data_IF_050005062541
#
_entry.id   IF_050005062541
#
_cell.length_a   1.000
_cell.length_b   1.000
_cell.length_c   1.000
_cell.angle_alpha   90.00
_cell.angle_beta   90.00
_cell.angle_gamma   90.00
#
_symmetry.space_group_name_H-M   'P 1'
#
loop_
_entity.id
_entity.type
_entity.pdbx_description
1 polymer ?
#
# COMPACT_ATOMS: atom_id res chain seq x y z
N UNK A 1 33.03 -26.82 3.90
CA UNK A 1 31.98 -26.13 4.49
C UNK A 1 31.67 -24.73 4.07
N UNK A 2 30.95 -25.07 3.07
CA UNK A 2 30.48 -23.18 2.42
C UNK A 2 29.36 -22.50 2.83
N UNK A 3 30.08 -21.29 2.70
CA UNK A 3 28.59 -20.19 3.11
C UNK A 3 27.53 -20.59 2.53
N UNK A 4 26.28 -20.23 2.90
CA UNK A 4 25.20 -20.49 1.82
C UNK A 4 24.47 -19.49 1.66
N UNK A 5 24.13 -18.92 0.45
CA UNK A 5 23.08 -17.36 0.12
C UNK A 5 21.76 -17.75 0.97
N UNK A 6 21.77 -16.32 1.48
CA UNK A 6 20.29 -16.60 1.89
C UNK A 6 19.23 -16.51 0.78
N UNK A 7 18.57 -17.54 0.84
CA UNK A 7 17.04 -17.97 -0.46
C UNK A 7 16.31 -16.53 -0.61
N UNK A 8 15.78 -16.07 -0.04
CA UNK A 8 14.96 -14.73 -0.20
C UNK A 8 16.16 -13.81 -0.84
N UNK A 9 17.00 -13.77 -0.25
CA UNK A 9 18.07 -12.62 -0.95
C UNK A 9 18.45 -12.92 -2.76
N UNK A 10 19.09 -13.79 -2.51
CA UNK A 10 19.04 -14.38 -3.64
C UNK A 10 17.94 -14.62 -4.99
N UNK A 11 16.73 -14.33 -4.28
CA UNK A 11 15.46 -14.28 -5.17
C UNK A 11 14.75 -12.86 -5.47
N UNK A 12 15.41 -11.76 -4.55
CA UNK A 12 15.15 -10.34 -4.76
C UNK A 12 15.34 -10.02 -6.30
N UNK A 13 13.77 -9.44 -6.26
CA UNK A 13 13.82 -8.75 -8.35
C UNK A 13 13.90 -9.74 -9.11
N UNK A 14 13.95 -10.93 -8.94
CA UNK A 14 13.38 -11.61 -9.96
C UNK A 14 11.86 -12.39 -9.46
N UNK A 15 11.60 -13.28 -8.29
CA UNK A 15 10.13 -13.57 -8.01
C UNK A 15 10.24 -12.77 -6.60
N UNK A 16 11.20 -12.29 -5.56
CA UNK A 16 10.32 -11.86 -4.37
C UNK A 16 10.61 -10.31 -4.30
N UNK A 17 9.60 -9.78 -4.25
CA UNK A 17 9.82 -8.19 -3.66
C UNK A 17 10.29 -7.71 -2.63
N UNK A 18 10.78 -6.76 -2.45
CA UNK A 18 11.24 -5.97 -1.20
C UNK A 18 10.10 -5.83 0.11
N UNK A 19 10.27 -6.19 1.36
CA UNK A 19 9.35 -6.11 2.55
C UNK A 19 9.12 -4.86 2.63
N UNK A 20 9.70 -3.67 2.57
CA UNK A 20 10.22 -2.14 2.66
C UNK A 20 9.94 -1.62 1.40
N UNK A 21 8.51 -1.01 0.98
CA UNK A 21 8.53 -0.41 -0.29
C UNK A 21 8.50 1.08 -0.35
N UNK A 22 9.60 2.33 -0.72
CA UNK A 22 9.78 3.37 -0.15
C UNK A 22 10.67 4.31 -0.65
N UNK A 23 10.53 5.48 -1.21
CA UNK A 23 11.78 5.93 -1.74
C UNK A 23 12.03 7.34 -0.69
N UNK A 24 13.50 7.75 -0.37
CA UNK A 24 13.74 8.68 0.50
C UNK A 24 15.07 9.30 -0.22
N UNK A 25 15.54 10.86 0.09
CA UNK A 25 16.62 11.09 -0.24
C UNK A 25 17.59 10.55 0.81
N UNK A 26 19.18 10.88 -0.09
CA UNK A 26 20.17 10.77 1.00
C UNK A 26 20.05 10.62 2.47
N UNK A 27 19.51 12.26 3.04
CA UNK A 27 19.90 12.46 4.10
C UNK A 27 18.91 11.55 5.17
N UNK A 28 18.00 11.20 4.44
CA UNK A 28 16.40 10.47 5.59
C UNK A 28 17.16 9.12 5.48
N UNK A 29 17.22 8.71 4.22
CA UNK A 29 17.46 7.26 4.65
C UNK A 29 17.52 6.58 5.56
N UNK A 30 18.92 7.03 6.10
CA UNK A 30 19.32 6.21 7.35
C UNK A 30 18.53 5.82 8.84
N UNK A 31 17.67 7.64 8.67
CA UNK A 31 16.49 7.99 9.97
C UNK A 31 15.30 7.17 9.84
N UNK A 32 15.28 6.86 8.54
CA UNK A 32 13.96 5.85 7.78
C UNK A 32 13.85 4.16 8.10
N UNK A 33 15.27 3.79 8.01
CA UNK A 33 15.87 2.23 7.89
C UNK A 33 15.84 1.71 9.79
N UNK A 34 15.96 3.10 10.48
CA UNK A 34 16.20 2.39 11.94
C UNK A 34 14.84 2.46 12.15
N UNK A 35 13.85 3.67 11.98
CA UNK A 35 12.81 3.50 12.11
C UNK A 35 11.94 2.06 11.62
N UNK A 36 12.26 1.82 10.54
CA UNK A 36 11.45 0.77 10.09
C UNK A 36 12.01 -0.55 10.89
N UNK A 37 13.30 -0.76 11.07
CA UNK A 37 13.80 -1.90 12.15
C UNK A 37 12.76 -1.54 13.14
N UNK A 38 12.64 -0.50 14.23
CA UNK A 38 12.31 -0.33 15.69
C UNK A 38 10.68 -1.14 14.90
N UNK A 39 9.84 -0.62 14.43
CA UNK A 39 8.75 -0.90 14.05
C UNK A 39 8.44 -2.31 13.67
N UNK A 40 9.24 -2.87 13.16
CA UNK A 40 8.97 -4.49 12.56
C UNK A 40 9.44 -5.33 14.41
N UNK A 41 10.91 -4.41 15.18
CA UNK A 41 10.72 -5.65 16.09
C UNK A 41 10.24 -5.33 17.19
N UNK A 42 9.36 -4.14 17.33
CA UNK A 42 8.07 -4.12 18.42
C UNK A 42 6.67 -4.83 17.89
N UNK A 43 6.69 -4.90 16.24
CA UNK A 43 5.09 -5.63 16.01
C UNK A 43 5.26 -6.94 16.20
N UNK A 44 6.80 -7.56 16.11
CA UNK A 44 7.25 -9.07 16.41
C UNK A 44 6.97 -9.17 17.41
N UNK A 45 7.49 -8.38 18.60
CA UNK A 45 7.69 -8.69 20.03
C UNK A 45 5.84 -8.76 20.66
N UNK A 46 5.94 -7.70 20.68
CA UNK A 46 4.24 -7.25 21.12
C UNK A 46 2.88 -8.58 20.30
N UNK A 47 3.18 -8.95 19.13
CA UNK A 47 2.29 -9.92 18.67
C UNK A 47 2.47 -11.13 18.25
N UNK A 48 3.65 -11.77 19.04
CA UNK A 48 4.46 -12.93 18.95
C UNK A 48 3.41 -13.97 18.98
N UNK A 49 2.87 -14.19 19.75
CA UNK A 49 1.43 -14.93 19.56
C UNK A 49 0.47 -14.97 18.67
N UNK A 50 0.44 -14.32 17.95
CA UNK A 50 -0.32 -14.37 16.94
C UNK A 50 0.04 -15.06 15.04
N UNK A 51 1.76 -14.99 15.10
CA UNK A 51 2.05 -16.62 14.08
C UNK A 51 2.01 -14.89 13.11
N UNK A 52 3.38 -14.44 13.03
CA UNK A 52 3.26 -13.45 12.03
C UNK A 52 4.20 -13.84 11.18
N UNK A 53 3.76 -13.94 9.91
CA UNK A 53 4.56 -14.22 8.66
C UNK A 53 5.40 -13.28 8.33
N UNK A 54 4.99 -12.11 7.34
CA UNK A 54 5.84 -10.63 6.68
C UNK A 54 4.56 -9.46 7.59
N UNK A 55 5.92 -8.74 7.39
CA UNK A 55 5.59 -7.17 7.67
C UNK A 55 5.88 -6.65 6.53
N UNK A 56 5.15 -5.97 6.18
CA UNK A 56 5.42 -4.83 4.30
C UNK A 56 4.88 -3.59 4.92
N UNK A 57 5.79 -2.86 4.60
CA UNK A 57 5.83 -1.30 5.11
C UNK A 57 5.89 -0.39 3.53
N UNK A 58 5.48 0.55 3.74
CA UNK A 58 4.97 1.11 3.02
C UNK A 58 5.02 3.04 2.95
N UNK A 59 5.34 3.69 2.75
CA UNK A 59 5.80 5.08 3.35
C UNK A 59 5.55 6.13 2.24
N UNK A 60 4.35 6.74 2.70
CA UNK A 60 4.31 7.91 1.80
C UNK A 60 5.41 9.46 2.70
N UNK A 61 5.12 10.64 2.63
CA UNK A 61 6.16 11.68 2.99
C UNK A 61 5.17 11.64 4.47
N UNK A 62 3.98 11.62 4.64
CA UNK A 62 3.05 11.89 5.86
C UNK A 62 3.42 10.64 6.44
N UNK A 63 2.42 10.18 5.82
CA UNK A 63 1.81 8.49 6.01
C UNK A 63 2.65 7.36 5.80
N UNK A 64 2.65 5.91 7.06
CA UNK A 64 3.23 5.21 6.38
C UNK A 64 2.06 4.19 7.00
N UNK A 65 1.96 3.31 5.78
CA UNK A 65 1.13 2.19 5.93
C UNK A 65 1.62 0.75 6.14
N UNK A 66 1.75 -0.12 7.19
CA UNK A 66 1.96 -1.39 7.55
C UNK A 66 0.64 -2.39 7.45
N UNK A 67 1.27 -3.49 6.51
CA UNK A 67 0.94 -4.56 6.30
C UNK A 67 1.11 -5.81 7.20
N UNK A 68 0.31 -6.16 7.54
CA UNK A 68 0.53 -7.23 9.12
C UNK A 68 0.10 -8.47 8.54
N UNK A 69 0.79 -9.36 7.59
CA UNK A 69 -0.06 -10.25 7.59
C UNK A 69 0.62 -11.71 8.55
N UNK A 70 -0.96 -12.13 9.06
CA UNK A 70 -0.93 -13.17 10.20
C UNK A 70 -1.54 -14.45 9.80
N UNK A 71 -1.10 -15.34 11.27
CA UNK A 71 -1.78 -16.40 10.60
C UNK A 71 -3.09 -16.77 11.59
N UNK A 72 -3.28 -15.79 12.61
CA UNK A 72 -4.33 -16.12 13.63
C UNK A 72 -4.36 -13.98 13.48
N UNK A 73 -5.54 -13.73 12.18
CA UNK A 73 -5.27 -12.13 12.53
C UNK A 73 -6.85 -11.71 13.64
N UNK A 74 -7.38 -12.95 14.31
CA UNK A 74 -8.07 -12.50 15.04
C UNK A 74 -7.12 -11.89 16.59
N UNK A 75 -6.11 -12.65 17.05
CA UNK A 75 -5.23 -12.45 17.94
C UNK A 75 -4.12 -10.87 17.68
N UNK A 76 -4.44 -10.79 16.75
CA UNK A 76 -3.62 -9.53 16.26
C UNK A 76 -4.79 -8.12 16.29
N UNK A 77 -5.96 -8.18 15.99
CA UNK A 77 -7.16 -7.03 16.18
C UNK A 77 -7.32 -7.33 17.71
N UNK A 78 -7.36 -8.64 18.38
CA UNK A 78 -7.77 -8.15 20.02
C UNK A 78 -9.69 -8.21 19.98
N UNK A 79 -9.68 -8.51 21.43
CA UNK A 79 -11.32 -7.89 21.75
C UNK A 79 -11.66 -6.66 21.33
N UNK A 80 -12.79 -6.73 20.35
CA UNK A 80 -13.58 -5.15 19.23
C UNK A 80 -12.62 -4.63 19.53
N UNK A 81 -11.52 -5.13 18.59
CA UNK A 81 -10.05 -4.24 18.33
C UNK A 81 -9.15 -3.19 18.94
N UNK A 82 -9.28 -3.29 20.28
CA UNK A 82 -8.99 -2.75 21.77
C UNK A 82 -7.29 -2.92 21.02
N UNK A 83 -6.68 -4.07 21.04
CA UNK A 83 -5.33 -4.35 20.43
C UNK A 83 -4.59 -3.63 19.21
N UNK A 84 -5.27 -3.91 17.93
CA UNK A 84 -4.88 -2.78 16.85
C UNK A 84 -4.85 -1.58 17.30
N UNK A 85 -5.87 -0.70 17.71
CA UNK A 85 -5.88 0.60 18.35
C UNK A 85 -4.78 0.68 19.44
N UNK A 86 -4.24 -0.09 20.90
CA UNK A 86 -2.97 0.04 21.52
C UNK A 86 -1.76 -0.24 20.40
N UNK A 87 -1.84 -1.09 19.57
CA UNK A 87 -0.58 -1.10 18.34
C UNK A 87 -0.51 0.46 17.52
N UNK A 88 -1.57 0.67 16.93
CA UNK A 88 -1.47 2.05 16.24
C UNK A 88 -0.97 3.13 17.07
N UNK A 89 -1.74 3.53 18.20
CA UNK A 89 -1.63 4.31 19.08
C UNK A 89 0.59 4.52 19.62
N UNK A 90 0.65 3.39 19.94
CA UNK A 90 2.04 3.53 20.54
C UNK A 90 3.39 3.35 19.03
N UNK A 91 2.73 2.78 17.68
CA UNK A 91 3.52 3.33 16.67
C UNK A 91 3.60 4.70 16.32
N UNK A 92 2.55 5.16 16.22
CA UNK A 92 2.08 6.64 16.33
C UNK A 92 3.13 7.23 17.47
N UNK A 93 2.92 6.87 18.56
CA UNK A 93 4.23 7.51 19.50
C UNK A 93 5.69 7.83 19.35
N UNK A 94 5.96 6.34 18.72
CA UNK A 94 6.95 6.35 18.08
C UNK A 94 8.01 6.92 17.14
N UNK A 95 7.39 7.08 16.35
CA UNK A 95 7.11 7.54 14.45
C UNK A 95 6.69 9.02 14.58
N UNK A 96 5.82 9.79 15.26
CA UNK A 96 5.80 11.10 15.33
C UNK A 96 5.03 11.44 14.20
N UNK A 97 4.45 10.32 12.89
CA UNK A 97 3.53 10.41 11.79
C UNK A 97 2.23 9.28 11.95
N UNK A 98 1.41 9.58 10.79
CA UNK A 98 -0.12 9.09 10.91
C UNK A 98 0.35 7.88 10.05
N UNK A 99 -0.43 6.50 10.94
CA UNK A 99 -0.12 5.38 10.59
C UNK A 99 -1.46 4.87 10.01
N UNK A 100 -1.72 3.70 9.01
CA UNK A 100 -2.61 2.75 8.65
C UNK A 100 -2.09 1.11 8.96
N UNK A 101 -2.74 0.82 9.50
CA UNK A 101 -2.33 -0.82 9.72
C UNK A 101 -3.28 -1.35 9.21
N UNK A 102 -2.90 -2.42 8.51
CA UNK A 102 -4.11 -3.21 7.76
C UNK A 102 -3.22 -4.74 8.02
N UNK A 103 -4.35 -5.12 8.41
CA UNK A 103 -4.38 -6.76 8.89
C UNK A 103 -4.60 -7.91 8.09
N UNK A 104 -3.68 -8.58 7.43
CA UNK A 104 -4.36 -9.48 6.06
C UNK A 104 -3.79 -11.03 7.47
N UNK A 105 -4.47 -12.14 6.37
CA UNK A 105 -5.08 -13.23 6.71
C UNK A 105 -3.77 -14.34 6.02
N UNK A 106 -3.17 -15.03 6.78
CA UNK A 106 -2.36 -15.49 5.75
C UNK A 106 -3.94 -16.79 5.03
N UNK A 107 -3.55 -17.38 4.11
CA UNK A 107 -5.14 -18.47 3.69
C UNK A 107 -4.06 -20.02 4.08
N UNK A 108 -2.85 -20.27 4.31
CA UNK A 108 -2.64 -21.56 4.03
C UNK A 108 -1.21 -21.08 5.51
N UNK A 109 -1.28 -21.44 6.68
CA UNK A 109 -0.48 -21.10 7.23
C UNK A 109 0.65 -21.99 7.69
N UNK A 110 0.70 -23.14 6.61
CA UNK A 110 1.61 -24.50 6.87
C UNK A 110 2.30 -24.29 5.80
N UNK A 111 2.15 -23.24 4.73
CA UNK A 111 2.98 -23.21 4.06
C UNK A 111 3.82 -21.66 3.87
N UNK A 112 3.32 -21.37 4.83
CA UNK A 112 4.83 -20.03 5.49
C UNK A 112 5.74 -20.56 6.38
N UNK A 113 6.69 -20.29 5.40
CA UNK A 113 8.32 -20.73 6.19
C UNK A 113 8.59 -20.63 7.89
N UNK A 114 7.71 -19.13 7.69
CA UNK A 114 8.20 -18.33 9.33
C UNK A 114 6.84 -18.65 10.42
N UNK A 115 5.94 -18.67 9.93
CA UNK A 115 4.91 -19.09 10.95
C UNK A 115 4.88 -20.40 11.19
N UNK A 116 5.83 -21.61 10.32
CA UNK A 116 6.09 -22.81 10.67
C UNK A 116 7.28 -22.97 11.56
N UNK A 117 8.34 -21.84 10.93
CA UNK A 117 9.60 -21.68 12.04
C UNK A 117 8.88 -21.41 13.56
N UNK A 118 8.29 -20.39 13.93
CA UNK A 118 7.53 -19.99 14.49
C UNK A 118 7.05 -21.40 15.69
N UNK A 119 5.62 -21.88 14.55
CA UNK A 119 5.15 -22.95 15.57
C UNK A 119 6.16 -23.95 16.24
N UNK A 120 7.77 -24.45 15.47
CA UNK A 120 8.16 -25.14 16.01
C UNK A 120 8.87 -24.74 17.17
N UNK A 121 9.40 -23.64 17.04
CA UNK A 121 10.15 -22.60 18.30
C UNK A 121 9.37 -22.73 19.55
N UNK A 122 7.84 -22.46 19.44
CA UNK A 122 6.99 -22.49 20.33
C UNK A 122 7.06 -23.94 21.17
N UNK A 123 6.89 -24.65 20.30
CA UNK A 123 6.86 -26.25 20.72
C UNK A 123 8.26 -26.90 21.40
N UNK A 124 9.28 -26.26 21.06
CA UNK A 124 10.62 -26.49 21.25
C UNK A 124 10.47 -25.40 23.01
N UNK A 125 10.23 -24.48 23.00
CA UNK A 125 9.70 -23.58 24.22
C UNK A 125 9.21 -24.35 25.45
N UNK A 126 7.74 -24.84 24.73
CA UNK A 126 6.88 -26.13 25.53
C UNK A 126 7.75 -27.31 25.99
N UNK A 127 8.90 -27.69 25.66
CA UNK A 127 9.20 -28.41 25.96
C UNK A 127 9.41 -30.16 25.44
N UNK A 128 8.41 -29.88 23.93
CA UNK A 128 8.33 -30.71 23.39
C UNK A 128 8.97 -31.66 22.92
N UNK A 129 9.97 -33.21 22.55
CA UNK A 129 10.48 -33.44 21.81
C UNK A 129 10.17 -32.73 20.62
N UNK A 130 11.84 -32.37 20.63
CA UNK A 130 12.35 -31.81 18.89
C UNK A 130 12.24 -32.44 17.41
N UNK A 131 12.40 -33.41 17.47
CA UNK A 131 12.03 -34.99 16.88
C UNK A 131 10.90 -35.00 16.37
N UNK A 132 9.66 -34.81 17.31
CA UNK A 132 8.38 -34.84 16.89
C UNK A 132 7.77 -33.54 16.49
N UNK A 133 8.35 -32.52 17.12
CA UNK A 133 7.70 -30.90 16.04
C UNK A 133 8.72 -31.28 15.04
N UNK A 134 9.50 -31.29 14.48
CA UNK A 134 10.28 -31.48 13.34
C UNK A 134 9.17 -32.00 12.16
N UNK A 135 8.97 -33.55 12.83
CA UNK A 135 8.44 -34.46 11.84
C UNK A 135 6.87 -33.72 11.83
N UNK A 136 6.38 -33.53 12.68
CA UNK A 136 4.87 -33.28 12.63
C UNK A 136 5.33 -31.64 11.82
N UNK A 137 5.82 -30.76 11.79
CA UNK A 137 5.97 -29.32 10.90
C UNK A 137 6.23 -30.34 9.63
N UNK A 138 7.06 -30.66 9.33
CA UNK A 138 7.48 -31.62 7.77
C UNK A 138 5.85 -32.32 7.18
N UNK A 139 5.58 -33.00 7.85
CA UNK A 139 3.97 -34.01 7.32
C UNK A 139 2.92 -32.70 7.09
N UNK A 140 2.80 -31.72 8.00
CA UNK A 140 1.49 -30.84 7.41
C UNK A 140 2.05 -29.93 7.08
N UNK A 141 3.31 -29.32 6.20
CA UNK A 141 3.58 -28.76 5.14
C UNK A 141 3.05 -29.55 3.92
N UNK A 142 3.66 -31.17 3.61
CA UNK A 142 3.55 -31.89 2.64
C UNK A 142 2.03 -32.54 2.53
N UNK A 143 0.98 -32.05 3.87
CA UNK A 143 -0.10 -32.62 3.70
C UNK A 143 -0.89 -31.07 3.52
N UNK A 144 -0.33 -30.28 3.68
CA UNK A 144 -0.72 -28.77 2.79
C UNK A 144 -0.83 -28.39 1.58
N UNK A 145 0.01 -29.40 0.93
CA UNK A 145 0.58 -29.41 -0.70
C UNK A 145 1.87 -28.87 -0.95
N UNK A 146 2.37 -29.31 0.04
CA UNK A 146 4.25 -28.19 -0.09
C UNK A 146 4.90 -29.36 -1.29
N UNK A 147 5.70 -29.07 -2.02
CA UNK A 147 6.21 -30.15 -3.31
C UNK A 147 7.61 -29.84 -2.59
N UNK A 148 7.84 -29.57 -1.59
CA UNK A 148 9.02 -29.84 -0.32
C UNK A 148 9.21 -28.84 0.61
N UNK A 149 10.22 -29.56 1.57
CA UNK A 149 10.28 -28.61 3.18
C UNK A 149 11.10 -29.50 3.62
N UNK A 150 12.47 -28.63 4.11
CA UNK A 150 13.79 -28.94 4.74
C UNK A 150 13.20 -28.20 6.45
N UNK A 151 13.09 -28.78 7.52
CA UNK A 151 13.29 -28.46 8.99
C UNK A 151 15.10 -28.77 9.72
N UNK A 152 15.32 -27.36 9.80
CA UNK A 152 16.95 -27.52 10.59
C UNK A 152 16.50 -26.83 11.59
N UNK A 153 17.10 -27.65 13.13
CA UNK A 153 16.94 -27.66 14.10
C UNK A 153 18.67 -27.43 14.49
N UNK A 154 19.42 -26.25 15.26
CA UNK A 154 20.37 -25.69 15.68
C UNK A 154 20.54 -25.22 17.48
N UNK A 155 21.29 -26.65 18.15
CA UNK A 155 21.36 -25.46 19.31
C UNK A 155 21.51 -27.36 20.20
N UNK A 156 21.49 -26.69 21.49
CA UNK A 156 21.50 -27.61 22.29
C UNK A 156 20.28 -28.54 22.42
N UNK A 157 20.13 -29.42 21.46
CA UNK A 157 18.72 -30.27 21.13
C UNK A 157 18.66 -31.10 21.90
N UNK A 158 17.30 -31.00 23.04
CA UNK A 158 16.93 -32.04 24.16
C UNK A 158 17.65 -31.58 25.20
N UNK A 159 18.34 -30.27 25.98
CA UNK A 159 19.14 -30.53 27.00
C UNK A 159 20.04 -31.06 26.94
N UNK A 160 20.89 -31.44 26.16
CA UNK A 160 22.23 -32.25 25.77
C UNK A 160 23.34 -30.85 26.00
N UNK A 161 24.19 -31.55 26.58
CA UNK A 161 25.56 -30.29 26.70
C UNK A 161 26.03 -30.02 25.99
N UNK A 162 26.33 -30.18 24.64
CA UNK A 162 26.72 -30.08 23.16
C UNK A 162 25.65 -30.12 22.55
N UNK A 163 26.06 -28.86 21.92
CA UNK A 163 25.42 -28.40 20.33
C UNK A 163 25.32 -29.24 19.58
N UNK A 164 24.30 -29.41 18.80
CA UNK A 164 24.31 -30.21 17.57
C UNK A 164 23.33 -29.88 16.59
N UNK A 165 23.29 -29.96 15.07
CA UNK A 165 22.32 -29.79 14.18
C UNK A 165 21.68 -30.56 13.50
N UNK A 166 20.23 -30.47 13.49
CA UNK A 166 19.42 -32.01 13.08
C UNK A 166 18.82 -31.44 11.70
N UNK A 167 18.53 -31.94 10.71
CA UNK A 167 17.78 -31.87 9.52
C UNK A 167 16.86 -32.35 9.18
N UNK A 168 15.58 -32.26 8.93
CA UNK A 168 14.55 -33.18 8.36
C UNK A 168 14.09 -32.62 6.79
N UNK A 169 14.39 -33.62 5.78
CA UNK A 169 13.72 -32.85 4.36
C UNK A 169 12.55 -33.92 3.85
N UNK A 170 12.11 -33.71 3.35
CA UNK A 170 10.66 -34.20 2.20
C UNK A 170 10.41 -34.08 0.90
N UNK A 171 10.36 -34.21 0.35
CA UNK A 171 10.31 -33.70 -1.40
C UNK A 171 11.29 -32.86 -1.64
N UNK A 172 11.08 -31.80 -2.77
CA UNK A 172 12.32 -31.14 -3.42
C UNK A 172 12.30 -29.84 -2.73
N UNK A 173 13.73 -29.36 -2.76
CA UNK A 173 14.08 -28.23 -2.28
C UNK A 173 15.36 -27.77 -3.26
N UNK A 174 14.86 -26.99 -3.90
CA UNK A 174 15.78 -26.89 -4.77
C UNK A 174 16.48 -25.20 -4.54
N UNK A 175 17.63 -25.31 -3.81
CA UNK A 175 18.55 -23.46 -3.88
C UNK A 175 19.38 -23.15 -4.77
N UNK A 176 19.61 -23.90 -5.68
CA UNK A 176 20.25 -22.87 -6.74
C UNK A 176 19.28 -22.58 -8.06
N UNK A 177 18.18 -23.38 -8.03
CA UNK A 177 17.13 -22.84 -8.94
C UNK A 177 15.97 -21.29 -8.83
N UNK A 178 16.71 -20.02 -9.23
CA UNK A 178 16.18 -19.05 -9.16
C UNK A 178 14.62 -18.85 -9.09
N UNK A 179 14.28 -19.74 -10.33
CA UNK A 179 12.85 -19.78 -10.69
C UNK A 179 12.27 -20.79 -9.53
N UNK A 180 12.56 -21.36 -8.64
CA UNK A 180 12.01 -22.08 -7.77
C UNK A 180 11.49 -21.02 -6.83
N UNK A 181 10.12 -21.40 -5.88
CA UNK A 181 9.77 -19.91 -4.91
C UNK A 181 9.92 -21.43 -3.86
N UNK A 182 10.64 -20.67 -3.36
CA UNK A 182 11.58 -20.96 -2.05
C UNK A 182 11.09 -20.24 -1.38
N UNK A 183 10.04 -20.18 -0.01
CA UNK A 183 10.32 -19.42 1.17
C UNK A 183 11.24 -19.85 2.19
N UNK A 184 11.60 -18.71 3.02
CA UNK A 184 12.29 -19.18 3.90
C UNK A 184 12.44 -18.75 5.39
N UNK A 185 12.10 -19.26 6.60
CA UNK A 185 11.93 -19.03 7.98
C UNK A 185 12.67 -18.86 8.78
N UNK A 186 13.08 -18.11 10.25
CA UNK A 186 14.21 -18.13 10.69
C UNK A 186 13.38 -18.04 12.50
N UNK A 187 13.28 -18.59 13.46
CA UNK A 187 12.97 -18.15 14.53
C UNK A 187 13.93 -18.75 15.54
N UNK A 188 13.92 -17.61 17.30
CA UNK A 188 15.00 -18.53 18.07
C UNK A 188 13.81 -18.98 19.15
N UNK A 189 13.80 -20.09 19.60
CA UNK A 189 14.04 -20.56 20.42
C UNK A 189 15.02 -20.41 21.97
N UNK A 190 13.81 -19.56 22.73
CA UNK A 190 14.90 -19.06 24.21
C UNK A 190 14.28 -20.33 25.10
N UNK A 191 15.23 -21.41 25.53
CA UNK A 191 14.89 -22.75 26.60
C UNK A 191 15.76 -22.36 27.65
N UNK A 192 15.53 -23.06 28.84
CA UNK A 192 16.09 -22.97 29.68
C UNK A 192 17.67 -23.03 29.84
N UNK A 193 18.23 -24.07 29.08
CA UNK A 193 19.43 -24.41 28.58
C UNK A 193 20.35 -23.55 27.59
N UNK A 194 19.63 -22.62 27.00
CA UNK A 194 20.19 -21.84 25.85
C UNK A 194 19.11 -21.35 25.12
N UNK A 195 20.43 -21.30 23.54
CA UNK A 195 18.64 -20.70 22.72
C UNK A 195 19.20 -21.74 21.43
N UNK A 196 17.75 -22.25 20.54
CA UNK A 196 17.81 -23.22 19.77
C UNK A 196 17.09 -22.54 18.48
N UNK A 197 18.08 -22.64 17.08
CA UNK A 197 17.71 -21.73 16.18
C UNK A 197 17.09 -23.03 15.50
N UNK A 198 15.98 -22.09 14.74
CA UNK A 198 14.71 -22.68 13.76
C UNK A 198 14.65 -22.69 12.59
N UNK A 199 15.53 -23.05 11.72
CA UNK A 199 15.33 -22.20 10.09
C UNK A 199 14.74 -23.25 9.11
N UNK A 200 13.75 -22.84 8.74
CA UNK A 200 12.52 -23.55 7.86
C UNK A 200 12.72 -23.10 6.32
N UNK A 201 12.72 -24.21 5.18
CA UNK A 201 12.79 -23.86 3.69
C UNK A 201 11.58 -24.78 3.08
N UNK A 202 10.42 -24.03 2.53
CA UNK A 202 9.42 -24.74 1.74
C UNK A 202 9.18 -24.23 0.26
N UNK A 203 9.28 -25.21 -0.51
CA UNK A 203 9.46 -25.12 -1.86
C UNK A 203 7.55 -25.33 -2.14
N UNK A 204 7.00 -24.03 -2.67
CA UNK A 204 5.31 -24.37 -3.08
C UNK A 204 5.94 -24.59 -4.58
N UNK A 205 6.71 -24.47 -5.44
CA UNK A 205 6.72 -24.92 -7.21
C UNK A 205 7.59 -23.96 -7.62
N UNK A 206 8.05 -23.49 -9.43
CA UNK A 206 8.24 -23.00 -10.38
C UNK A 206 7.50 -22.01 -10.33
N UNK A 207 7.93 -20.76 -9.99
CA UNK A 207 7.55 -19.69 -10.81
C UNK A 207 7.39 -19.59 -12.15
N UNK A 208 6.27 -20.40 -12.93
CA UNK A 208 6.54 -19.59 -14.35
C UNK A 208 6.36 -17.93 -14.40
N UNK A 209 7.13 -17.42 -15.09
CA UNK A 209 6.49 -15.73 -15.28
C UNK A 209 5.14 -15.91 -16.23
N UNK A 210 3.88 -15.90 -15.48
CA UNK A 210 3.19 -16.05 -15.69
C UNK A 210 2.69 -15.03 -16.83
N UNK A 211 2.08 -14.89 -18.02
CA UNK A 211 1.34 -14.45 -19.41
C UNK A 211 0.01 -13.94 -18.91
N UNK A 212 -0.70 -13.91 -17.92
CA UNK A 212 -1.58 -13.29 -16.67
C UNK A 212 -0.74 -12.01 -16.56
N UNK A 213 0.69 -12.10 -15.73
CA UNK A 213 0.84 -10.89 -15.60
C UNK A 213 0.83 -9.59 -16.55
N UNK A 214 1.35 -10.31 -17.82
CA UNK A 214 1.92 -9.75 -19.18
C UNK A 214 0.32 -9.13 -19.84
N UNK A 215 -0.84 -10.02 -19.56
CA UNK A 215 -1.62 -9.83 -20.11
C UNK A 215 -2.96 -9.02 -19.03
N UNK A 216 -2.49 -8.99 -18.08
CA UNK A 216 -3.16 -7.83 -16.88
C UNK A 216 -2.57 -6.82 -17.04
N UNK A 217 -1.27 -6.24 -17.60
CA UNK A 217 -0.63 -5.13 -17.36
C UNK A 217 -0.88 -4.85 -18.78
N UNK A 218 -1.27 -5.70 -20.16
CA UNK A 218 -1.61 -5.02 -21.49
C UNK A 218 -2.96 -4.78 -21.29
N UNK A 219 -3.84 -5.47 -20.22
CA UNK A 219 -4.92 -4.71 -20.26
C UNK A 219 -5.51 -3.60 -19.97
N UNK A 220 -4.60 -3.50 -18.65
CA UNK A 220 -4.51 -2.25 -17.61
C UNK A 220 -3.47 -0.95 -18.76
N UNK A 221 -2.66 -1.56 -19.52
CA UNK A 221 -2.49 -0.41 -20.62
C UNK A 221 -3.12 -0.60 -21.86
N UNK A 222 -3.94 -1.33 -21.87
CA UNK A 222 -4.75 -0.88 -23.24
C UNK A 222 -6.24 -0.33 -22.55
N UNK A 223 -6.58 -0.64 -21.35
CA UNK A 223 -7.54 0.37 -21.09
C UNK A 223 -7.19 1.69 -20.35
N UNK A 224 -5.90 1.98 -20.12
CA UNK A 224 -5.41 3.70 -20.08
C UNK A 224 -5.37 3.80 -21.18
N UNK A 225 -4.75 3.72 -22.51
CA UNK A 225 -5.09 3.99 -23.74
C UNK A 225 -6.29 4.38 -24.13
N UNK A 226 -7.00 3.27 -23.91
CA UNK A 226 -8.84 3.84 -24.29
C UNK A 226 -9.87 5.23 -23.50
N UNK A 227 -9.39 4.76 -22.25
CA UNK A 227 -9.55 5.93 -21.45
C UNK A 227 -9.54 7.76 -22.35
N UNK A 228 -7.69 7.70 -22.47
CA UNK A 228 -6.97 8.47 -23.31
C UNK A 228 -7.40 9.25 -24.22
N UNK A 229 -7.70 8.19 -25.71
CA UNK A 229 -8.36 8.01 -26.38
C UNK A 229 -9.97 9.10 -26.31
N UNK A 230 -10.65 8.35 -25.45
CA UNK A 230 -12.15 8.43 -25.07
C UNK A 230 -12.15 10.09 -24.67
N UNK A 231 -10.74 10.46 -23.76
CA UNK A 231 -10.61 12.01 -23.56
C UNK A 231 -10.06 12.71 -24.40
N UNK A 232 -9.66 12.66 -25.33
CA UNK A 232 -9.11 13.16 -26.59
C UNK A 232 -10.49 13.57 -27.51
N UNK A 233 -11.16 12.13 -27.63
CA UNK A 233 -12.35 12.21 -28.64
C UNK A 233 -13.64 13.37 -28.03
N UNK A 234 -13.57 13.08 -26.43
CA UNK A 234 -14.58 14.36 -25.41
C UNK A 234 -14.53 15.69 -26.19
N UNK A 235 -12.59 15.85 -25.65
CA UNK A 235 -12.38 17.70 -25.81
C UNK A 235 -12.20 17.45 -27.60
N UNK A 236 -12.26 17.08 -28.42
CA UNK A 236 -11.89 17.53 -29.91
C UNK A 236 -13.97 17.11 -30.29
N UNK A 237 -14.49 16.53 -29.45
CA UNK A 237 -15.91 17.40 -29.66
C UNK A 237 -16.67 17.94 -29.23
N UNK A 238 -15.86 19.15 -28.06
CA UNK A 238 -16.44 19.58 -27.38
C UNK A 238 -15.79 21.36 -27.59
N UNK A 239 -14.59 20.88 -28.59
CA UNK A 239 -13.54 21.78 -29.50
C UNK A 239 -14.63 22.28 -30.60
N UNK A 240 -14.80 21.42 -31.25
CA UNK A 240 -15.80 21.32 -32.48
C UNK A 240 -17.18 21.32 -32.42
N UNK A 241 -18.18 21.64 -31.13
CA UNK A 241 -19.17 22.12 -30.75
C UNK A 241 -19.20 23.53 -30.56
N UNK A 242 -17.75 23.99 -29.55
CA UNK A 242 -17.15 25.24 -29.52
C UNK A 242 -16.93 26.34 -30.83
N UNK A 243 -16.63 25.15 -31.68
CA UNK A 243 -16.73 26.19 -33.17
C UNK A 243 -17.54 26.09 -33.80
N UNK A 244 -18.59 25.68 -33.69
CA UNK A 244 -19.96 25.36 -34.57
C UNK A 244 -20.63 26.58 -33.68
N UNK A 245 -20.83 26.38 -32.19
CA UNK A 245 -21.45 27.42 -31.37
C UNK A 245 -21.20 29.12 -31.69
N UNK A 246 -19.45 29.17 -32.02
CA UNK A 246 -18.96 30.34 -32.43
C UNK A 246 -18.92 30.54 -33.59
N UNK A 247 -19.75 29.96 -34.69
CA UNK A 247 -19.90 29.98 -35.99
C UNK A 247 -21.25 30.59 -36.12
N UNK A 248 -22.09 29.91 -35.52
CA UNK A 248 -23.09 30.20 -34.96
C UNK A 248 -23.75 31.82 -34.59
N UNK A 249 -22.89 32.70 -33.15
CA UNK A 249 -23.04 33.56 -33.13
C UNK A 249 -22.13 34.25 -33.87
N UNK A 250 -21.19 34.09 -34.88
CA UNK A 250 -20.80 35.04 -35.91
C UNK A 250 -22.28 35.10 -36.96
N UNK A 251 -22.44 33.81 -37.59
CA UNK A 251 -23.61 34.17 -38.33
C UNK A 251 -24.71 34.82 -37.86
N UNK A 252 -25.05 35.09 -36.65
CA UNK A 252 -25.88 35.44 -36.08
C UNK A 252 -25.71 37.23 -35.67
N UNK A 253 -24.31 37.56 -35.72
CA UNK A 253 -23.85 38.97 -35.89
C UNK A 253 -23.98 39.65 -37.20
N UNK A 254 -23.73 38.67 -38.05
CA UNK A 254 -23.23 38.98 -39.45
C UNK A 254 -25.13 39.46 -39.73
N UNK A 255 -26.46 38.75 -39.59
CA UNK A 255 -27.49 38.69 -39.76
C UNK A 255 -27.73 40.12 -39.14
N UNK A 256 -27.21 40.27 -38.08
CA UNK A 256 -27.75 41.49 -36.99
C UNK A 256 -27.24 42.51 -37.76
N UNK A 257 -26.11 42.57 -38.26
CA UNK A 257 -25.28 43.81 -38.83
C UNK A 257 -26.45 44.23 -40.54
N UNK A 258 -26.13 43.01 -41.02
CA UNK A 258 -27.11 43.52 -42.15
C UNK A 258 -28.37 43.90 -42.02
N UNK A 259 -29.02 43.39 -40.81
CA UNK A 259 -30.57 44.27 -40.33
C UNK A 259 -30.49 45.55 -39.69
N UNK A 260 -28.82 45.73 -39.85
CA UNK A 260 -29.08 47.14 -39.67
C UNK A 260 -28.19 48.39 -40.33
N UNK A 261 -28.52 47.72 -41.59
CA UNK A 261 -27.94 48.50 -42.55
C UNK A 261 -29.35 48.74 -43.78
N UNK A 262 -30.35 49.32 -43.01
CA UNK A 262 -31.96 49.01 -44.14
C UNK A 262 -32.51 50.25 -43.56
N UNK A 263 -31.81 50.65 -42.44
CA UNK A 263 -32.60 52.55 -41.89
C UNK A 263 -31.17 53.52 -42.18
N UNK A 264 -31.19 53.96 -43.10
CA UNK A 264 -30.99 55.62 -43.19
C UNK A 264 -31.26 56.15 -44.71
N UNK A 265 -31.82 57.07 -44.46
CA UNK A 265 -32.13 57.64 -46.33
C UNK A 265 -31.10 59.02 -46.43
N UNK A 266 -31.45 58.89 -47.85
CA UNK A 266 -30.52 59.55 -49.25
C UNK A 266 -30.54 61.73 -48.63
N UNK A 267 -29.66 61.73 -49.35
CA UNK A 267 -29.09 63.36 -49.44
C UNK A 267 -27.85 63.28 -50.32
N UNK A 268 -27.66 63.66 -51.61
CA UNK A 268 -27.29 64.75 -52.37
C UNK A 268 -25.66 65.01 -52.78
N UNK A 269 -25.05 64.52 -53.91
CA UNK A 269 -23.96 65.20 -54.32
C UNK A 269 -23.75 66.06 -54.89
N UNK A 270 -22.71 67.58 -55.32
CA UNK A 270 -21.83 66.91 -56.53
C UNK A 270 -20.31 67.26 -56.06
N UNK A 271 -19.34 67.00 -57.06
CA UNK A 271 -18.31 67.63 -57.42
C UNK A 271 -16.78 67.60 -57.54
N UNK A 272 -15.54 66.71 -57.69
CA UNK A 272 -14.72 67.00 -57.39
C UNK A 272 -13.99 68.50 -58.33
N UNK A 273 -13.01 68.88 -58.37
CA UNK A 273 -11.31 68.28 -58.73
C UNK A 273 -10.32 67.86 -58.14
N UNK A 274 -9.02 66.96 -58.51
CA UNK A 274 -8.00 67.00 -58.34
C UNK A 274 -7.30 68.28 -58.68
N UNK A 275 -6.00 68.55 -58.69
CA UNK A 275 -4.43 67.61 -57.72
C UNK A 275 -3.67 69.00 -57.35
N UNK A 276 -2.71 68.16 -56.64
CA UNK A 276 -1.49 68.67 -57.01
C UNK A 276 -0.42 68.77 -55.75
N UNK A 277 0.87 68.69 -55.56
CA UNK A 277 2.12 68.58 -54.93
C UNK A 277 1.79 67.36 -53.35
N UNK A 278 2.75 66.75 -52.84
CA UNK A 278 4.17 66.46 -53.52
C UNK A 278 5.05 65.87 -52.83
N UNK A 279 6.06 65.17 -52.34
CA UNK A 279 6.78 63.95 -52.31
C UNK A 279 7.59 63.83 -51.23
N UNK A 280 9.04 63.01 -50.83
CA UNK A 280 10.16 63.05 -49.09
C UNK A 280 10.01 62.87 -47.75
N UNK A 281 10.27 61.77 -48.00
CA UNK A 281 11.86 60.91 -47.63
C UNK A 281 11.50 59.57 -46.78
N UNK A 282 12.04 58.58 -47.23
CA UNK A 282 12.60 57.94 -46.19
C UNK A 282 13.16 57.43 -45.49
N UNK A 283 14.61 56.58 -44.65
CA UNK A 283 13.51 55.51 -43.98
C UNK A 283 14.67 54.90 -42.60
N UNK A 284 14.36 53.42 -42.46
CA UNK A 284 15.06 52.53 -41.79
C UNK A 284 15.25 52.15 -40.40
N UNK A 285 15.35 51.07 -39.92
CA UNK A 285 16.27 50.17 -38.99
C UNK A 285 16.35 49.55 -37.83
N UNK A 286 16.97 48.34 -37.83
CA UNK A 286 16.23 47.33 -37.15
C UNK A 286 16.98 47.31 -35.42
N UNK A 287 16.56 47.00 -34.46
CA UNK A 287 17.95 45.93 -33.36
C UNK A 287 17.14 45.25 -32.29
N UNK A 288 17.57 44.58 -32.41
CA UNK A 288 17.55 43.21 -30.66
C UNK A 288 17.98 43.64 -29.54
N UNK A 289 17.39 43.02 -28.36
CA UNK A 289 18.42 42.91 -27.27
C UNK A 289 17.66 42.57 -26.49
N UNK A 290 18.24 41.67 -25.44
CA UNK A 290 17.11 40.62 -24.79
C UNK A 290 17.59 41.49 -23.09
N UNK A 291 17.24 40.94 -22.13
CA UNK A 291 17.12 41.48 -20.89
C UNK A 291 17.20 42.20 -19.76
N UNK A 292 16.70 42.32 -18.61
CA UNK A 292 16.24 41.17 -17.61
C UNK A 292 16.11 42.07 -16.38
N UNK A 293 15.41 41.67 -15.39
CA UNK A 293 15.19 42.12 -14.09
C UNK A 293 14.50 43.45 -13.37
N UNK A 294 13.66 42.93 -12.91
CA UNK A 294 13.79 42.86 -11.18
C UNK A 294 11.96 42.52 -10.22
N UNK A 295 12.25 41.71 -9.30
CA UNK A 295 11.52 41.14 -8.50
C UNK A 295 10.52 42.18 -7.69
N UNK A 296 9.29 41.41 -7.53
CA UNK A 296 8.60 41.77 -5.80
C UNK A 296 7.67 41.08 -5.63
N UNK A 297 7.45 39.99 -4.68
CA UNK A 297 6.49 39.95 -3.40
C UNK A 297 5.32 40.04 -3.48
N UNK A 298 4.81 38.74 -3.67
CA UNK A 298 3.85 38.41 -2.34
C UNK A 298 2.03 38.49 -2.37
N UNK A 299 1.36 38.26 -1.90
CA UNK A 299 0.27 38.12 -1.19
C UNK A 299 -0.56 37.43 -2.11
N UNK A 300 -1.49 36.50 -1.05
CA UNK A 300 -2.60 35.96 -0.88
C UNK A 300 -3.51 35.44 -1.47
N UNK A 301 -3.72 34.34 -1.29
CA UNK A 301 -4.95 33.24 -1.09
C UNK A 301 -6.34 33.50 -2.78
N UNK A 302 -6.56 32.53 -2.99
CA UNK A 302 -8.02 32.33 -3.81
C UNK A 302 -8.79 31.66 -2.61
N UNK A 303 -10.00 32.11 -2.07
CA UNK A 303 -10.86 32.01 -1.96
C UNK A 303 -11.91 30.71 -1.93
N UNK A 304 -11.94 29.57 -1.44
CA UNK A 304 -12.69 28.61 -1.38
C UNK A 304 -13.49 28.38 -2.50
N UNK A 305 -13.88 27.74 -2.83
CA UNK A 305 -14.77 26.66 -3.26
C UNK A 305 -15.51 26.44 -3.22
N UNK A 306 -17.22 26.99 -2.85
CA UNK A 306 -18.30 26.40 -2.42
C UNK A 306 -18.95 25.13 -2.28
N UNK A 307 -18.50 24.52 -1.13
CA UNK A 307 -19.44 23.17 -1.31
C UNK A 307 -20.53 23.07 -0.93
N UNK A 308 -21.33 22.37 -1.67
CA UNK A 308 -23.31 22.40 -1.15
C UNK A 308 -23.58 21.95 -0.41
N UNK A 309 -24.31 22.54 1.06
CA UNK A 309 -25.21 22.00 1.73
C UNK A 309 -25.46 20.47 1.71
N UNK A 310 -25.51 19.81 2.53
CA UNK A 310 -26.25 18.81 3.00
C UNK A 310 -27.72 19.13 4.18
N UNK A 311 -28.62 18.51 3.53
CA UNK A 311 -30.13 18.87 4.21
C UNK A 311 -29.92 18.25 5.58
N UNK A 312 -30.28 18.95 6.84
CA UNK A 312 -30.78 18.45 7.70
C UNK A 312 -31.89 17.31 8.07
N UNK A 313 -31.65 16.08 8.19
CA UNK A 313 -32.93 15.45 8.98
C UNK A 313 -33.44 15.54 10.19
N UNK A 314 -35.02 15.72 10.13
CA UNK A 314 -35.84 16.34 11.05
C UNK A 314 -35.17 15.33 12.74
N UNK A 315 -35.46 16.63 13.72
CA UNK A 315 -35.56 15.87 15.21
C UNK A 315 -37.13 15.42 15.78
N UNK A 316 -37.60 14.50 15.02
CA UNK A 316 -38.91 13.68 15.90
C UNK A 316 -38.71 12.30 15.27
N UNK A 317 -37.84 11.65 16.13
CA UNK A 317 -37.85 10.08 16.91
C UNK A 317 -36.39 9.41 17.38
N UNK A 318 -36.43 10.08 18.98
CA UNK A 318 -35.51 9.51 19.52
C UNK A 318 -36.99 8.05 20.45
N UNK A 319 -35.84 6.69 20.03
CA UNK A 319 -36.18 5.53 20.93
C UNK A 319 -36.15 6.12 22.43
N UNK A 320 -36.53 5.98 23.21
CA UNK A 320 -36.49 6.04 24.95
C UNK A 320 -35.69 5.40 25.31
N UNK A 321 -34.55 5.72 26.34
CA UNK A 321 -33.50 4.88 26.63
C UNK A 321 -34.95 3.81 27.79
N UNK A 322 -34.65 2.73 27.69
CA UNK A 322 -35.27 1.05 28.73
C UNK A 322 -34.55 1.25 29.89
N UNK A 323 -35.37 1.56 31.16
CA UNK A 323 -34.73 1.10 31.96
C UNK A 323 -34.91 -0.13 32.73
N UNK A 324 -33.14 -0.50 32.96
CA UNK A 324 -33.03 -1.40 33.50
C UNK A 324 -33.66 -1.98 34.85
N UNK A 325 -34.77 -2.88 35.13
CA UNK A 325 -35.25 -3.81 36.25
C UNK A 325 -34.47 -4.26 37.36
N UNK A 326 -34.13 -4.02 38.34
CA UNK A 326 -33.49 -4.94 38.97
C UNK A 326 -33.97 -5.79 39.72
N UNK A 327 -33.76 -6.89 39.19
CA UNK A 327 -34.24 -8.76 40.19
C UNK A 327 -33.94 -9.90 39.70
N UNK A 328 -33.41 -10.50 40.47
CA UNK A 328 -32.65 -11.77 40.55
C UNK A 328 -31.61 -11.55 40.58
N UNK A 329 -30.86 -11.18 41.75
CA UNK A 329 -29.53 -11.76 42.56
C UNK A 329 -29.74 -11.81 44.13
N UNK A 330 -30.77 -13.13 44.10
CA UNK A 330 -30.68 -13.92 45.71
C UNK A 330 -30.77 -14.88 45.07
N UNK A 331 -30.52 -16.30 45.00
CA UNK A 331 -30.27 -17.88 44.87
C UNK A 331 -28.65 -18.31 44.98
N UNK A 332 -28.16 -17.78 45.38
CA UNK A 332 -26.70 -18.44 45.28
C UNK A 332 -25.84 -18.22 46.86
N UNK A 333 -26.49 -18.37 47.89
CA UNK A 333 -25.84 -17.93 49.65
C UNK A 333 -26.41 -19.41 50.18
N UNK A 334 -26.45 -20.62 49.44
CA UNK A 334 -27.07 -22.04 50.22
C UNK A 334 -26.19 -23.36 50.21
N UNK A 335 -24.99 -22.92 49.90
CA UNK A 335 -24.34 -24.32 49.55
C UNK A 335 -22.79 -24.62 50.82
N UNK A 336 -22.62 -23.52 51.76
CA UNK A 336 -21.22 -23.59 52.49
C UNK A 336 -22.14 -24.02 53.88
N UNK A 337 -23.07 -24.50 54.35
CA UNK A 337 -22.77 -24.97 55.71
C UNK A 337 -23.32 -26.21 55.93
N UNK A 338 -22.43 -26.92 56.78
CA UNK A 338 -22.73 -28.28 57.85
C UNK A 338 -23.05 -29.36 56.94
N UNK A 339 -22.58 -30.83 57.17
CA UNK A 339 -23.12 -32.16 57.30
C UNK A 339 -22.47 -33.31 57.00
#
# INVERSE_FOLDING_TARGET
MGQKVHPYGFRLGIIKDHKSKWFAGKKEYAAYVQEDYELRTYIRERVRHAGISRIDIQRTRDRITVDVRAARPGIVIGRRGAEADAIRETLQKMTGKQIKLNINEVKNAELDAQVTAHNVAEQLKGRVSFRRAMKRATQNAMKAGAKGIRVQCSGRLGGAEMSRTEWYREGQVPLHTLRANVDYGFDEARTTYGRIGVKVWIYTGIVLPQGEDREERLARARARRERERLETEARAAQAAAQQAAAEQVTAQVARQMAAAEEEAPTGTTPAGPDPTTAPASEPAQQSEITGNDAQAMDASVPAQEAVPQPVDPDPSSAPQPTTPQPDAADEWSEALDEG
#
